data_IF_228450963285
#
_entry.id   IF_228450963285
#
_cell.length_a   1.000
_cell.length_b   1.000
_cell.length_c   1.000
_cell.angle_alpha   90.00
_cell.angle_beta   90.00
_cell.angle_gamma   90.00
#
_symmetry.space_group_name_H-M   'P 1'
#
loop_
_entity.id
_entity.type
_entity.pdbx_description
1 polymer ?
#
# COMPACT_ATOMS: atom_id res chain seq x y z
N UNK A 1 -2.48 25.76 -8.01
CA UNK A 1 -2.17 24.40 -7.60
C UNK A 1 -1.58 25.03 -6.65
N UNK A 2 -2.45 23.97 -5.74
CA UNK A 2 -1.53 23.97 -4.12
C UNK A 2 -0.64 22.55 -4.01
N UNK A 3 0.40 22.94 -3.22
CA UNK A 3 1.33 22.05 -3.47
C UNK A 3 0.34 20.44 -2.99
N UNK A 4 0.45 19.52 -3.63
CA UNK A 4 -0.47 18.09 -2.67
C UNK A 4 0.99 17.79 -1.92
N UNK A 5 0.15 17.77 -1.13
CA UNK A 5 1.11 17.26 0.33
C UNK A 5 1.00 15.75 0.34
N UNK A 6 2.11 15.28 -0.35
CA UNK A 6 2.16 13.95 0.03
C UNK A 6 2.81 13.52 1.23
N UNK A 7 1.85 12.90 2.21
CA UNK A 7 2.20 12.63 3.33
C UNK A 7 3.21 10.69 3.29
N UNK A 8 3.86 10.74 3.59
CA UNK A 8 4.76 9.40 3.78
C UNK A 8 4.08 8.55 4.91
N UNK A 9 3.66 6.68 3.99
CA UNK A 9 3.24 6.06 5.37
C UNK A 9 4.16 4.92 5.60
N UNK A 10 3.92 4.10 6.78
CA UNK A 10 4.63 2.75 6.60
C UNK A 10 3.29 1.76 7.32
N UNK A 11 2.89 0.45 6.46
CA UNK A 11 1.91 -0.07 6.59
C UNK A 11 2.25 -1.68 6.30
N UNK A 12 1.27 -2.68 6.57
CA UNK A 12 1.06 -3.62 5.91
C UNK A 12 -0.11 -4.39 4.92
N UNK A 13 0.32 -4.21 3.55
CA UNK A 13 -0.73 -4.55 2.83
C UNK A 13 -0.71 -6.44 2.41
N UNK A 14 -1.30 -6.96 1.95
CA UNK A 14 -1.86 -8.68 1.34
C UNK A 14 -1.96 -8.58 -0.06
N UNK A 15 -1.29 -9.36 -0.48
CA UNK A 15 -1.12 -9.66 -2.28
C UNK A 15 -1.00 -10.60 -2.32
N UNK A 16 -1.85 -11.06 -3.44
CA UNK A 16 -1.25 -12.32 -4.23
C UNK A 16 0.27 -12.94 -4.57
N UNK A 17 1.01 -13.88 -3.91
CA UNK A 17 2.23 -14.36 -4.35
C UNK A 17 2.55 -14.62 -5.84
N UNK A 18 1.66 -14.73 -6.56
CA UNK A 18 1.89 -14.69 -8.09
C UNK A 18 2.12 -13.76 -8.62
N UNK A 19 1.38 -12.54 -8.22
CA UNK A 19 1.79 -11.36 -8.91
C UNK A 19 2.76 -10.80 -8.35
N UNK A 20 3.60 -9.91 -9.16
CA UNK A 20 4.54 -9.22 -9.62
C UNK A 20 5.02 -8.10 -10.07
N UNK A 21 5.63 -7.43 -10.28
CA UNK A 21 6.11 -5.66 -10.53
C UNK A 21 4.89 -4.61 -10.05
N UNK A 22 4.64 -4.54 -11.63
CA UNK A 22 2.60 -3.33 -11.59
C UNK A 22 1.73 -3.80 -11.04
N UNK A 23 1.64 -5.44 -11.23
CA UNK A 23 0.42 -5.96 -10.64
C UNK A 23 0.51 -6.36 -8.99
N UNK A 24 1.39 -6.66 -8.82
CA UNK A 24 1.83 -6.69 -7.24
C UNK A 24 1.30 -4.96 -6.74
N UNK A 25 2.11 -4.45 -7.08
CA UNK A 25 1.91 -2.77 -6.47
C UNK A 25 0.49 -2.04 -6.69
N UNK A 26 -0.53 -2.82 -7.74
CA UNK A 26 -1.85 -1.63 -8.08
C UNK A 26 -2.74 -2.67 -6.73
N UNK A 27 -2.48 -4.20 -6.78
CA UNK A 27 -3.17 -4.66 -5.63
C UNK A 27 -2.72 -4.46 -4.04
N UNK A 28 -1.43 -4.69 -4.06
CA UNK A 28 -1.11 -3.52 -2.79
C UNK A 28 -1.86 -2.09 -2.37
N UNK A 29 -2.20 -1.33 -3.42
CA UNK A 29 -2.63 -0.17 -3.43
C UNK A 29 -3.77 -0.15 -3.22
N UNK A 30 -4.87 -0.84 -3.94
CA UNK A 30 -6.14 -1.20 -3.50
C UNK A 30 -6.23 -1.49 -2.08
N UNK A 31 -5.82 -2.47 -1.63
CA UNK A 31 -5.60 -2.74 -0.22
C UNK A 31 -5.93 -1.64 0.97
N UNK A 32 -4.48 -0.97 0.44
CA UNK A 32 -4.47 -0.05 1.54
C UNK A 32 -5.16 1.23 0.97
N UNK A 33 -6.26 1.49 0.13
CA UNK A 33 -7.18 2.40 -0.11
C UNK A 33 -8.46 2.13 0.34
N UNK A 34 -8.80 0.22 0.57
CA UNK A 34 -9.80 -0.24 1.10
C UNK A 34 -9.70 0.16 2.77
N UNK A 35 -8.41 -0.09 3.29
CA UNK A 35 -8.35 -0.13 5.09
C UNK A 35 -8.25 0.88 4.98
N UNK A 36 -7.77 2.57 4.79
CA UNK A 36 -7.85 3.63 4.75
C UNK A 36 -8.44 4.29 3.42
N UNK A 37 -9.85 4.56 4.07
CA UNK A 37 -10.81 4.87 3.28
C UNK A 37 -10.37 6.77 2.99
N UNK A 38 -9.85 7.25 4.01
CA UNK A 38 -9.76 8.65 4.09
C UNK A 38 -8.44 9.67 3.19
N UNK A 39 -7.47 7.97 2.50
CA UNK A 39 -6.66 8.82 2.20
C UNK A 39 -7.13 8.60 1.02
N UNK A 40 -6.22 9.47 0.02
CA UNK A 40 -6.37 9.49 -1.47
C UNK A 40 -4.95 9.87 -2.50
N UNK A 41 -5.14 9.88 -3.82
CA UNK A 41 -3.66 9.38 -4.83
C UNK A 41 -2.69 8.10 -3.67
N UNK A 42 -3.33 7.46 -2.84
CA UNK A 42 -2.81 6.57 -2.73
C UNK A 42 -1.82 5.55 -3.51
N UNK A 43 -0.02 5.73 -3.70
CA UNK A 43 1.05 5.21 -4.37
C UNK A 43 2.01 4.75 -3.29
N UNK A 44 2.17 3.65 -4.08
CA UNK A 44 3.39 2.87 -3.53
C UNK A 44 4.92 3.06 -3.79
N UNK A 45 5.67 3.35 -2.93
CA UNK A 45 7.19 3.27 -2.86
C UNK A 45 7.68 1.91 -2.82
N UNK A 46 7.73 1.18 -1.93
CA UNK A 46 8.33 0.25 -1.46
C UNK A 46 6.75 -0.88 -1.00
N UNK A 47 7.56 -2.15 -1.77
CA UNK A 47 6.98 -3.36 -0.92
C UNK A 47 8.07 -4.22 -0.71
N UNK A 48 8.11 -5.32 0.54
CA UNK A 48 8.78 -6.05 1.46
C UNK A 48 8.43 -7.24 1.32
N UNK A 49 8.47 -8.25 0.94
CA UNK A 49 7.51 -9.52 1.52
C UNK A 49 8.31 -9.80 3.01
N UNK A 50 7.10 -9.24 4.16
CA UNK A 50 7.01 -10.06 5.45
C UNK A 50 7.00 -12.12 5.52
N UNK A 51 7.82 -12.28 6.71
CA UNK A 51 7.58 -13.52 6.78
C UNK A 51 6.85 -14.16 8.14
N UNK A 52 6.26 -15.14 8.18
CA UNK A 52 6.46 -15.90 7.01
C UNK A 52 5.50 -16.16 6.49
N UNK A 53 5.95 -16.98 5.23
CA UNK A 53 4.28 -16.91 4.31
C UNK A 53 3.78 -18.21 4.27
N UNK A 54 2.60 -18.54 4.17
CA UNK A 54 1.60 -19.02 4.98
C UNK A 54 1.24 -19.50 3.19
N UNK A 55 1.90 -21.08 2.50
CA UNK A 55 1.86 -21.42 1.58
C UNK A 55 0.33 -22.11 1.15
N UNK A 56 -0.25 -22.37 2.28
CA UNK A 56 -1.78 -22.73 2.11
C UNK A 56 -2.61 -21.23 1.50
N UNK A 57 -2.16 -20.32 1.72
CA UNK A 57 -2.98 -19.32 1.16
C UNK A 57 -1.88 -18.22 0.16
N UNK A 58 -2.71 -18.57 -1.19
CA UNK A 58 -1.91 -17.39 -2.49
C UNK A 58 -1.95 -16.34 -2.08
N UNK A 59 -2.14 -15.60 -0.48
CA UNK A 59 -1.92 -14.67 -0.27
C UNK A 59 -0.57 -14.14 0.79
N UNK A 60 0.19 -13.45 0.48
CA UNK A 60 1.09 -12.93 1.43
C UNK A 60 1.37 -11.26 2.05
N UNK A 61 1.72 -11.23 3.46
CA UNK A 61 1.64 -10.06 3.91
C UNK A 61 3.27 -9.15 3.48
N UNK A 62 2.88 -8.32 2.94
CA UNK A 62 3.72 -7.34 2.79
C UNK A 62 4.04 -6.14 3.78
N UNK A 63 5.45 -5.91 3.92
CA UNK A 63 5.64 -4.64 4.47
C UNK A 63 5.81 -3.53 3.59
N UNK A 64 4.83 -2.42 3.58
CA UNK A 64 5.04 -1.29 2.61
C UNK A 64 5.19 -0.26 3.32
N UNK A 65 6.19 0.66 2.32
CA UNK A 65 6.01 2.32 2.37
C UNK A 65 5.25 2.80 1.01
N UNK A 66 4.31 3.47 1.53
CA UNK A 66 3.52 4.18 0.25
C UNK A 66 3.10 6.05 1.03
N UNK A 67 2.69 6.77 -0.45
CA UNK A 67 2.67 8.23 -0.12
C UNK A 67 1.08 8.47 -0.47
N UNK A 68 0.94 8.88 0.45
CA UNK A 68 -1.16 9.28 0.12
C UNK A 68 -0.76 10.75 0.44
N UNK A 69 -2.04 11.33 -0.25
CA UNK A 69 -2.58 12.75 -0.19
C UNK A 69 -3.69 12.49 1.61
N UNK A 70 -3.33 13.00 2.28
CA UNK A 70 -4.37 12.96 3.32
C UNK A 70 -5.29 14.25 4.10
N UNK A 71 -6.35 14.87 3.52
CA UNK A 71 -7.05 15.72 3.73
C UNK A 71 -7.18 16.24 5.22
N UNK A 72 -7.06 15.67 6.30
CA UNK A 72 -7.15 15.72 7.40
C UNK A 72 -5.59 16.36 7.75
N UNK A 73 -4.34 15.66 7.61
CA UNK A 73 -3.11 16.36 8.24
C UNK A 73 -2.77 17.24 7.70
N UNK A 74 -3.83 18.29 6.49
CA UNK A 74 -3.66 19.12 6.04
C UNK A 74 -4.07 20.65 6.93
N UNK A 75 -4.92 20.18 7.65
CA UNK A 75 -6.04 21.37 8.33
C UNK A 75 -5.28 21.93 10.11
#
# INVERSE_FOLDING_TARGET
MSPVSWTRYDGRALADVSLDGEALHAELEDYIRVDNPHLTDVRLERATASEPFDAESRKRWYEVTYLAEDPEDTA
#
